data_IF_855183500532
#
_entry.id   IF_855183500532
#
_cell.length_a   1.000
_cell.length_b   1.000
_cell.length_c   1.000
_cell.angle_alpha   90.00
_cell.angle_beta   90.00
_cell.angle_gamma   90.00
#
_symmetry.space_group_name_H-M   'P 1'
#
loop_
_entity.id
_entity.type
_entity.pdbx_description
1 polymer ?
#
# COMPACT_ATOMS: atom_id res chain seq x y z
N UNK A 1 3.89 -8.35 -16.54
CA UNK A 1 5.09 -9.05 -15.67
C UNK A 1 5.75 -9.89 -16.37
N UNK A 2 7.38 -9.90 -16.39
CA UNK A 2 8.17 -10.80 -17.07
C UNK A 2 8.00 -12.08 -17.02
N UNK A 3 8.64 -13.42 -17.52
CA UNK A 3 8.55 -14.60 -17.24
C UNK A 3 9.53 -14.87 -16.33
N UNK A 4 10.67 -14.15 -15.97
CA UNK A 4 11.53 -14.63 -14.79
C UNK A 4 10.83 -14.04 -13.66
N UNK A 5 10.42 -12.81 -13.61
CA UNK A 5 9.63 -12.62 -12.41
C UNK A 5 8.53 -13.24 -11.91
N UNK A 6 7.79 -14.02 -12.65
CA UNK A 6 6.45 -14.92 -12.59
C UNK A 6 7.16 -16.47 -12.18
N UNK A 7 8.41 -16.75 -12.36
CA UNK A 7 8.79 -18.06 -12.32
C UNK A 7 9.33 -17.94 -11.00
N UNK A 8 10.05 -16.76 -10.56
CA UNK A 8 10.42 -16.16 -8.96
C UNK A 8 9.66 -16.35 -7.87
N UNK A 9 8.42 -15.76 -7.95
CA UNK A 9 7.10 -15.67 -7.28
C UNK A 9 6.64 -16.95 -7.00
N UNK A 10 6.25 -17.96 -8.00
CA UNK A 10 5.58 -19.19 -7.99
C UNK A 10 6.75 -20.12 -7.14
N UNK A 11 7.91 -19.80 -7.60
CA UNK A 11 8.93 -20.74 -6.65
C UNK A 11 8.99 -20.23 -4.94
N UNK A 12 8.77 -18.99 -5.11
CA UNK A 12 8.91 -18.71 -3.63
C UNK A 12 7.59 -18.75 -2.84
N UNK A 13 6.15 -19.13 -3.61
CA UNK A 13 5.02 -19.44 -3.25
C UNK A 13 5.18 -21.07 -3.13
N UNK A 14 5.97 -22.15 -3.43
CA UNK A 14 5.65 -23.06 -3.30
C UNK A 14 6.94 -23.46 -2.07
N UNK A 15 8.15 -22.26 -1.90
CA UNK A 15 8.91 -22.88 -0.68
C UNK A 15 8.07 -22.47 0.38
N UNK A 16 7.27 -20.99 0.10
CA UNK A 16 6.33 -20.57 1.35
C UNK A 16 4.92 -21.68 2.15
N UNK A 17 4.32 -22.27 1.01
CA UNK A 17 3.66 -22.77 0.96
C UNK A 17 3.93 -24.22 1.52
N UNK A 18 4.59 -25.04 0.71
CA UNK A 18 4.69 -26.23 0.59
C UNK A 18 5.85 -26.97 2.01
N UNK A 19 6.87 -25.92 2.19
CA UNK A 19 8.10 -25.82 2.67
C UNK A 19 7.90 -25.07 4.24
N UNK A 20 6.68 -24.01 4.30
CA UNK A 20 6.26 -23.32 5.58
C UNK A 20 7.51 -22.48 5.86
N UNK A 21 8.29 -22.01 4.79
CA UNK A 21 9.38 -21.38 4.83
C UNK A 21 9.10 -19.71 5.33
N UNK A 22 9.41 -19.12 6.35
CA UNK A 22 9.00 -17.25 6.54
C UNK A 22 10.10 -16.72 6.22
N UNK A 23 10.14 -17.10 4.78
CA UNK A 23 10.83 -15.50 4.27
C UNK A 23 10.43 -14.91 3.62
N UNK A 24 11.10 -13.30 3.87
CA UNK A 24 10.48 -12.37 3.31
C UNK A 24 10.09 -12.39 2.03
N UNK A 25 9.31 -11.77 1.11
CA UNK A 25 8.92 -11.22 0.01
C UNK A 25 8.62 -9.49 -0.36
N UNK A 26 8.17 -9.01 0.29
CA UNK A 26 7.61 -7.64 0.73
C UNK A 26 8.54 -6.64 1.63
N UNK A 27 9.06 -5.27 1.03
CA UNK A 27 9.77 -4.79 1.84
C UNK A 27 9.43 -3.19 1.41
N UNK A 28 9.35 -2.64 2.81
CA UNK A 28 9.17 -1.15 2.95
C UNK A 28 10.17 -0.36 3.48
N UNK A 29 10.64 0.74 2.72
CA UNK A 29 12.38 1.56 3.14
C UNK A 29 11.03 2.92 3.63
N UNK A 30 11.38 3.47 4.63
CA UNK A 30 10.73 4.91 5.10
C UNK A 30 11.96 5.87 4.88
N UNK A 31 11.80 6.41 3.85
CA UNK A 31 12.82 7.48 3.24
C UNK A 31 12.82 8.90 3.71
N UNK A 32 11.40 9.05 4.62
CA UNK A 32 11.73 10.50 5.05
C UNK A 32 10.36 10.27 6.07
N UNK A 33 9.95 10.57 7.44
CA UNK A 33 8.80 11.31 8.18
C UNK A 33 8.30 12.76 7.77
N UNK A 34 9.19 13.56 6.85
CA UNK A 34 8.45 14.47 6.23
C UNK A 34 7.35 14.77 5.58
N UNK A 35 6.43 15.26 5.88
CA UNK A 35 5.29 15.84 5.18
C UNK A 35 4.68 17.31 5.18
N UNK A 36 3.97 17.40 4.17
CA UNK A 36 3.19 18.54 3.68
C UNK A 36 1.78 18.64 4.51
N UNK A 37 1.37 17.60 4.27
CA UNK A 37 -0.07 17.44 5.33
C UNK A 37 -0.35 16.76 6.22
N UNK A 38 -1.52 17.04 7.60
CA UNK A 38 -1.40 16.68 8.65
C UNK A 38 -2.64 15.99 8.76
N UNK A 39 -2.32 14.73 8.13
CA UNK A 39 -4.16 13.86 7.63
C UNK A 39 -4.51 13.34 9.03
N UNK A 40 -6.05 13.49 9.19
CA UNK A 40 -6.35 13.00 10.67
C UNK A 40 -6.27 11.72 11.23
N UNK A 41 -6.20 10.46 10.46
CA UNK A 41 -5.96 9.20 10.57
C UNK A 41 -4.44 8.77 10.22
N UNK A 42 -3.38 9.97 10.11
CA UNK A 42 -2.32 9.61 10.07
C UNK A 42 -1.56 9.15 11.50
N UNK A 43 -0.77 7.99 11.22
CA UNK A 43 -0.12 7.66 12.33
C UNK A 43 1.36 7.76 12.33
N UNK A 44 1.93 8.55 11.06
CA UNK A 44 3.47 8.52 10.79
C UNK A 44 3.62 10.30 10.79
N UNK A 45 3.03 11.17 10.30
CA UNK A 45 3.00 12.62 10.22
C UNK A 45 4.00 13.19 11.21
N UNK A 46 5.12 13.37 10.38
CA UNK A 46 6.01 14.54 10.87
C UNK A 46 6.67 14.07 11.94
N UNK A 47 6.88 13.06 12.59
CA UNK A 47 7.07 12.96 13.58
C UNK A 47 8.73 13.13 14.55
N UNK A 48 9.68 13.08 13.22
CA UNK A 48 11.03 13.27 13.52
C UNK A 48 11.29 14.15 12.16
N UNK A 49 10.23 14.86 11.03
CA UNK A 49 10.71 15.29 9.85
C UNK A 49 12.15 15.14 9.17
N UNK A 50 12.86 13.82 9.88
CA UNK A 50 14.14 13.47 9.07
C UNK A 50 14.19 13.68 7.77
N UNK A 51 14.43 13.41 6.72
CA UNK A 51 14.88 13.05 5.22
C UNK A 51 16.54 12.28 5.78
N UNK A 52 16.34 10.70 4.99
CA UNK A 52 17.41 10.41 5.17
C UNK A 52 18.34 10.56 3.52
N UNK A 53 19.77 10.24 4.06
CA UNK A 53 20.57 10.55 3.00
C UNK A 53 20.17 9.33 2.17
N UNK A 54 20.52 9.39 1.06
CA UNK A 54 20.66 8.57 -0.14
C UNK A 54 21.54 7.25 -0.16
N UNK A 55 23.06 7.11 0.61
CA UNK A 55 23.44 6.41 0.81
C UNK A 55 22.73 5.22 1.62
N UNK A 56 22.40 5.68 3.05
CA UNK A 56 21.81 5.12 4.17
C UNK A 56 20.67 4.37 3.23
N UNK A 57 19.32 4.81 2.62
CA UNK A 57 18.16 4.47 1.82
C UNK A 57 18.70 3.33 1.14
N UNK A 58 19.49 3.74 0.16
CA UNK A 58 20.31 2.56 -0.84
C UNK A 58 21.14 1.30 0.19
N UNK A 59 21.68 1.62 0.99
CA UNK A 59 22.33 0.15 2.31
C UNK A 59 21.00 -0.26 2.41
N UNK A 60 19.68 0.25 2.94
CA UNK A 60 18.66 -0.58 3.65
C UNK A 60 17.87 -1.00 2.50
N UNK A 61 18.04 -0.35 1.32
CA UNK A 61 17.13 -1.31 0.00
C UNK A 61 17.95 -3.02 -0.29
N UNK A 62 19.83 -2.71 -0.16
CA UNK A 62 20.48 -3.67 -0.38
C UNK A 62 20.00 -4.81 0.89
N UNK A 63 19.79 -4.36 2.64
CA UNK A 63 20.24 -5.09 3.16
C UNK A 63 18.77 -5.76 3.19
N UNK A 64 17.33 -5.07 2.34
CA UNK A 64 15.99 -5.84 1.95
C UNK A 64 16.25 -6.74 0.78
N UNK A 65 16.94 -6.56 -0.13
CA UNK A 65 17.27 -7.56 -1.15
C UNK A 65 18.19 -9.03 -1.20
N UNK A 66 18.80 -8.22 0.12
CA UNK A 66 20.16 -9.73 1.12
C UNK A 66 19.40 -10.38 1.47
N UNK A 67 18.17 -10.48 1.67
CA UNK A 67 17.31 -11.03 2.89
C UNK A 67 16.05 -11.70 2.49
N UNK A 68 16.03 -11.71 1.11
CA UNK A 68 15.13 -12.16 0.07
C UNK A 68 13.75 -11.13 -0.50
N UNK A 69 13.99 -9.84 -0.02
CA UNK A 69 12.60 -8.80 -0.47
C UNK A 69 12.95 -8.98 -1.70
N UNK A 70 11.73 -9.12 -2.66
CA UNK A 70 11.86 -8.67 -4.49
C UNK A 70 10.72 -7.85 -4.61
N UNK A 71 10.14 -7.06 -3.88
CA UNK A 71 8.75 -6.03 -3.79
C UNK A 71 9.14 -5.30 -2.91
N UNK A 72 9.68 -4.03 -3.47
CA UNK A 72 9.55 -2.62 -2.66
C UNK A 72 8.71 -1.78 -2.41
N UNK A 73 8.32 -1.13 -1.37
CA UNK A 73 7.44 0.04 -1.59
C UNK A 73 8.45 1.25 -1.00
N UNK A 74 8.85 2.30 -1.17
CA UNK A 74 8.63 3.60 -0.74
C UNK A 74 7.69 4.36 0.01
N UNK A 75 7.88 4.94 1.23
CA UNK A 75 6.70 5.33 2.04
C UNK A 75 7.49 6.22 3.00
N UNK A 76 6.79 6.71 3.82
CA UNK A 76 7.19 8.17 4.52
C UNK A 76 6.29 8.98 5.32
N UNK A 77 6.45 10.30 5.17
CA UNK A 77 5.89 11.32 5.24
C UNK A 77 4.86 11.30 3.64
N UNK A 78 5.84 11.97 3.36
CA UNK A 78 5.55 12.03 1.95
C UNK A 78 7.09 12.11 0.93
N UNK A 79 6.81 10.98 0.11
CA UNK A 79 7.54 10.43 -0.62
C UNK A 79 8.31 11.36 -1.81
N UNK A 80 7.71 12.28 -2.43
CA UNK A 80 8.13 13.36 -3.72
C UNK A 80 8.57 14.33 -2.36
N UNK A 81 8.78 14.12 -2.18
CA UNK A 81 9.93 15.70 -0.63
C UNK A 81 10.86 15.27 -0.31
N UNK A 82 11.21 13.53 -0.84
CA UNK A 82 12.24 13.36 -0.74
C UNK A 82 13.67 13.65 -1.42
N UNK A 83 14.41 14.18 -1.50
CA UNK A 83 15.59 14.81 -1.96
C UNK A 83 17.00 14.63 -1.09
N UNK A 84 18.24 14.12 -1.81
CA UNK A 84 19.41 14.17 -1.27
C UNK A 84 20.53 15.07 -2.41
N UNK A 85 20.56 16.13 -1.94
CA UNK A 85 21.53 16.80 -3.09
C UNK A 85 20.97 17.61 -4.34
N UNK A 86 21.07 16.24 -5.44
CA UNK A 86 20.71 16.36 -6.83
C UNK A 86 20.38 14.92 -6.92
N UNK A 87 19.93 14.08 -6.17
CA UNK A 87 19.10 12.91 -5.99
C UNK A 87 17.93 13.09 -5.69
N UNK A 88 16.43 12.35 -6.40
CA UNK A 88 15.45 12.68 -6.27
C UNK A 88 14.69 11.45 -5.73
N UNK A 89 13.48 10.90 -5.57
CA UNK A 89 12.68 9.66 -5.16
C UNK A 89 12.87 9.00 -6.58
N UNK A 90 12.76 9.41 -8.26
CA UNK A 90 13.17 8.98 -9.22
C UNK A 90 14.67 7.99 -9.17
N UNK A 91 15.70 8.92 -8.67
CA UNK A 91 16.96 7.91 -8.45
C UNK A 91 16.88 6.77 -7.73
N UNK A 92 16.42 6.70 -6.75
CA UNK A 92 15.71 5.78 -5.72
C UNK A 92 15.13 4.75 -6.12
N UNK A 93 14.14 5.22 -7.48
CA UNK A 93 12.98 3.98 -7.80
C UNK A 93 14.09 3.43 -9.07
N UNK A 94 14.99 4.12 -9.68
CA UNK A 94 15.83 3.38 -10.74
C UNK A 94 16.89 2.36 -10.03
N UNK A 95 17.69 3.12 -8.74
CA UNK A 95 18.61 2.20 -8.27
C UNK A 95 17.88 1.06 -7.93
N UNK A 96 16.70 0.96 -7.34
CA UNK A 96 16.45 -0.37 -6.96
C UNK A 96 15.58 -1.25 -7.99
N UNK A 97 15.65 -0.93 -9.18
CA UNK A 97 15.66 -1.76 -10.24
C UNK A 97 16.86 -2.57 -10.62
N UNK A 98 17.81 -1.65 -10.58
CA UNK A 98 19.02 -1.71 -10.99
C UNK A 98 19.65 -3.13 -9.82
N UNK A 99 19.38 -3.14 -8.67
CA UNK A 99 19.70 -3.61 -7.72
C UNK A 99 18.27 -5.16 -8.08
N UNK A 100 18.00 -5.34 -8.77
CA UNK A 100 17.22 -6.77 -9.20
C UNK A 100 15.53 -6.50 -8.37
N UNK A 101 14.95 -5.53 -7.75
CA UNK A 101 13.43 -5.74 -7.26
C UNK A 101 13.04 -5.83 -8.60
N UNK A 102 12.00 -6.77 -8.65
CA UNK A 102 10.73 -7.38 -9.41
C UNK A 102 9.25 -6.21 -9.45
N UNK A 103 9.33 -5.61 -8.77
CA UNK A 103 8.04 -4.83 -8.31
C UNK A 103 8.56 -3.58 -7.35
N UNK A 104 8.72 -2.13 -7.61
CA UNK A 104 8.76 -1.21 -6.64
C UNK A 104 7.73 -0.38 -7.13
N UNK A 105 7.03 -0.10 -6.31
CA UNK A 105 5.90 0.86 -5.73
C UNK A 105 6.34 2.03 -5.10
N UNK A 106 5.65 3.04 -5.42
CA UNK A 106 5.65 4.59 -3.95
C UNK A 106 4.16 4.56 -3.52
N UNK A 107 4.57 5.12 -2.38
CA UNK A 107 2.70 5.60 -1.60
C UNK A 107 3.31 7.09 -1.61
N UNK A 108 2.40 7.90 -2.00
CA UNK A 108 2.18 9.37 -2.30
C UNK A 108 0.53 9.82 -1.36
N UNK A 109 1.08 11.24 -1.31
CA UNK A 109 -0.18 11.77 -1.40
C UNK A 109 -0.93 12.48 -2.41
N UNK A 110 -0.55 12.44 -3.73
CA UNK A 110 -0.55 13.28 -4.88
C UNK A 110 -0.48 14.53 -4.74
N UNK A 111 0.25 15.51 -4.18
CA UNK A 111 0.14 17.04 -3.76
C UNK A 111 0.99 17.24 -4.73
N UNK A 112 2.05 16.59 -5.05
CA UNK A 112 3.02 16.84 -5.87
C UNK A 112 2.72 16.12 -7.32
N UNK A 113 3.51 17.09 -8.46
CA UNK A 113 3.38 16.16 -10.05
C UNK A 113 3.84 14.61 -9.94
N UNK A 114 3.03 14.36 -10.73
CA UNK A 114 3.27 12.45 -10.92
C UNK A 114 3.75 11.95 -11.75
N UNK A 115 5.45 12.43 -11.99
CA UNK A 115 5.81 11.73 -13.25
C UNK A 115 7.00 10.72 -12.70
N UNK A 116 6.54 9.99 -12.82
CA UNK A 116 7.50 8.56 -12.12
C UNK A 116 6.84 7.26 -12.89
N UNK A 117 6.99 7.54 -14.54
CA UNK A 117 6.95 6.13 -15.25
C UNK A 117 8.10 4.97 -14.88
N UNK A 118 8.97 4.80 -14.11
CA UNK A 118 10.14 3.72 -13.73
C UNK A 118 9.64 3.18 -12.49
N UNK A 119 8.37 3.52 -11.86
CA UNK A 119 7.56 2.70 -10.46
C UNK A 119 6.35 1.44 -11.24
N UNK A 120 6.70 0.47 -10.97
CA UNK A 120 5.50 -0.57 -11.00
C UNK A 120 3.99 0.39 -10.54
N UNK A 121 3.88 0.69 -9.00
CA UNK A 121 2.68 1.17 -9.26
C UNK A 121 2.73 2.60 -8.21
N UNK A 122 2.03 3.73 -8.37
CA UNK A 122 1.78 4.81 -7.26
C UNK A 122 0.86 4.51 -6.74
N UNK A 123 0.59 4.30 -5.27
CA UNK A 123 0.02 4.05 -4.54
C UNK A 123 -0.50 5.42 -3.90
N UNK A 124 -1.58 5.90 -4.70
CA UNK A 124 -1.71 7.30 -4.77
C UNK A 124 -3.17 7.74 -3.43
N UNK A 125 -2.90 8.30 -2.42
CA UNK A 125 -3.89 8.56 -1.38
C UNK A 125 -5.21 9.10 -1.83
N UNK A 126 -6.48 8.90 -1.70
CA UNK A 126 -7.59 9.38 -2.62
C UNK A 126 -8.72 8.71 -1.23
N UNK A 127 -9.19 9.84 -0.44
CA UNK A 127 -9.83 9.19 0.88
C UNK A 127 -11.43 9.63 0.78
N UNK A 128 -12.07 9.28 -0.49
CA UNK A 128 -13.71 9.17 -0.41
C UNK A 128 -14.02 10.99 -1.92
N UNK A 129 -14.96 11.39 -1.77
CA UNK A 129 -15.59 12.41 -2.61
C UNK A 129 -14.14 13.67 -2.01
N UNK A 130 -14.48 15.03 -2.74
CA UNK A 130 -13.84 16.19 -2.63
C UNK A 130 -14.46 16.82 -1.10
N UNK A 131 -15.48 16.54 -0.19
CA UNK A 131 -15.77 16.82 0.77
C UNK A 131 -14.99 16.15 1.76
N UNK A 132 -15.05 14.82 1.73
CA UNK A 132 -14.66 13.52 2.86
C UNK A 132 -13.07 13.78 2.71
N UNK A 133 -12.63 13.78 1.38
CA UNK A 133 -11.28 13.52 1.41
C UNK A 133 -10.26 14.94 2.15
N UNK A 134 -11.19 16.06 1.56
CA UNK A 134 -10.81 17.43 2.38
C UNK A 134 -10.72 17.49 3.87
N UNK A 135 -11.79 16.93 3.78
CA UNK A 135 -12.10 17.02 5.80
C UNK A 135 -11.12 15.96 6.53
N UNK A 136 -10.31 14.87 5.58
CA UNK A 136 -9.20 13.92 6.08
C UNK A 136 -8.01 14.67 6.31
N UNK A 137 -7.80 15.02 4.86
CA UNK A 137 -6.03 15.43 4.18
C UNK A 137 -6.12 17.13 3.97
N UNK A 138 -6.77 17.65 4.54
CA UNK A 138 -6.83 19.13 3.64
C UNK A 138 -7.38 19.18 2.60
N UNK A 139 -7.52 20.19 2.14
CA UNK A 139 -7.90 20.71 0.50
C UNK A 139 -6.92 20.49 -0.29
N UNK A 140 -6.93 19.37 -0.49
CA UNK A 140 -5.85 19.08 -1.66
C UNK A 140 -6.55 18.23 -2.62
N UNK A 141 -7.73 17.86 -2.79
CA UNK A 141 -8.71 17.11 -3.38
C UNK A 141 -8.46 17.25 -5.26
N UNK A 142 -8.71 18.62 -5.70
CA UNK A 142 -8.42 19.02 -6.81
C UNK A 142 -7.15 19.22 -7.55
N UNK A 143 -5.99 19.37 -6.60
CA UNK A 143 -4.74 19.54 -6.50
C UNK A 143 -4.30 18.30 -7.10
N UNK A 144 -4.97 17.01 -6.71
CA UNK A 144 -4.61 15.54 -7.08
C UNK A 144 -5.15 15.22 -8.36
N UNK A 145 -6.47 15.78 -8.31
CA UNK A 145 -7.12 15.56 -9.33
C UNK A 145 -6.20 16.11 -10.83
N UNK A 146 -5.88 17.18 -10.75
CA UNK A 146 -5.18 18.36 -11.60
C UNK A 146 -3.52 17.63 -11.94
N UNK A 147 -2.88 17.13 -10.58
CA UNK A 147 -1.66 16.14 -10.94
C UNK A 147 -1.82 15.08 -11.65
N UNK A 148 -2.80 14.05 -11.28
CA UNK A 148 -3.00 12.91 -11.78
C UNK A 148 -3.37 13.53 -13.56
N UNK A 149 -4.24 14.46 -13.97
CA UNK A 149 -4.50 14.52 -15.58
C UNK A 149 -3.17 15.06 -16.40
N UNK A 150 -2.25 15.40 -15.47
CA UNK A 150 -0.95 15.73 -15.95
C UNK A 150 0.18 14.29 -15.64
N UNK A 151 -0.42 13.22 -15.30
CA UNK A 151 0.29 12.47 -15.33
C UNK A 151 0.85 11.95 -16.60
N UNK A 152 2.47 11.04 -16.61
CA UNK A 152 2.65 10.57 -18.54
C UNK A 152 2.82 8.83 -18.03
N UNK A 153 2.10 7.91 -17.30
CA UNK A 153 2.35 6.53 -17.20
C UNK A 153 0.90 6.04 -16.91
N UNK A 154 -0.04 5.17 -16.92
CA UNK A 154 -0.82 4.51 -16.29
C UNK A 154 -0.49 3.81 -15.49
N UNK A 155 0.16 4.28 -14.10
CA UNK A 155 0.68 3.14 -13.27
C UNK A 155 0.13 3.46 -11.88
N UNK A 156 -1.10 4.67 -11.75
CA UNK A 156 -1.34 5.43 -10.56
C UNK A 156 -2.69 4.32 -10.07
N UNK A 157 -2.43 3.61 -8.45
CA UNK A 157 -3.59 3.15 -7.90
C UNK A 157 -4.29 3.59 -6.64
N UNK A 158 -5.62 4.28 -6.80
CA UNK A 158 -6.17 4.60 -5.33
C UNK A 158 -5.43 3.95 -4.76
N UNK A 159 -5.34 4.63 -3.46
CA UNK A 159 -5.02 4.55 -2.06
C UNK A 159 -6.05 4.43 -0.97
N UNK A 160 -7.62 3.97 -0.57
CA UNK A 160 -8.25 4.77 0.30
C UNK A 160 -8.26 3.93 1.77
N UNK A 161 -7.63 4.57 2.62
CA UNK A 161 -7.64 4.36 4.05
C UNK A 161 -10.05 4.37 4.52
N UNK A 162 -10.69 3.29 4.43
CA UNK A 162 -11.82 3.51 5.20
C UNK A 162 -11.70 3.80 6.66
N UNK A 163 -12.64 4.62 7.23
CA UNK A 163 -12.69 4.93 8.01
C UNK A 163 -14.16 5.63 8.20
N UNK A 164 -14.75 5.98 9.30
CA UNK A 164 -16.04 6.74 9.89
C UNK A 164 -16.68 7.85 8.91
N UNK A 165 -15.40 8.40 8.67
CA UNK A 165 -15.25 10.18 7.61
C UNK A 165 -15.85 9.51 5.82
N UNK A 166 -15.70 8.39 5.38
CA UNK A 166 -15.38 7.95 4.48
C UNK A 166 -15.74 6.84 3.56
N UNK A 167 -16.48 6.09 4.62
CA UNK A 167 -16.63 4.86 4.85
C UNK A 167 -18.27 4.56 3.67
N UNK A 168 -18.88 5.33 3.56
CA UNK A 168 -20.27 5.39 2.71
C UNK A 168 -19.94 6.05 0.94
N UNK A 169 -18.48 5.99 0.58
CA UNK A 169 -18.19 6.79 -0.06
C UNK A 169 -17.28 5.69 -0.84
N UNK A 170 -16.82 4.28 -0.85
CA UNK A 170 -16.34 3.40 -1.32
C UNK A 170 -16.35 3.58 -3.07
N UNK A 171 -18.01 3.18 -3.28
CA UNK A 171 -18.53 3.34 -4.72
C UNK A 171 -17.80 4.26 -5.54
N UNK A 172 -18.22 5.90 -4.85
CA UNK A 172 -17.62 7.21 -6.01
C UNK A 172 -16.11 6.54 -5.69
N UNK A 173 -15.33 6.31 -5.13
CA UNK A 173 -13.93 5.89 -5.23
C UNK A 173 -13.49 5.19 -6.59
N UNK A 174 -14.78 3.77 -6.05
CA UNK A 174 -14.25 2.87 -7.41
C UNK A 174 -14.73 3.60 -8.81
N UNK A 175 -16.11 4.32 -8.85
CA UNK A 175 -16.25 4.99 -10.33
C UNK A 175 -15.31 5.79 -10.54
N UNK A 176 -14.69 6.92 -9.74
CA UNK A 176 -13.80 7.85 -10.19
C UNK A 176 -12.55 6.96 -10.98
N UNK A 177 -11.97 5.87 -9.69
CA UNK A 177 -10.94 5.07 -10.37
C UNK A 177 -10.79 4.26 -12.13
N UNK A 178 -12.28 4.17 -12.25
CA UNK A 178 -12.66 3.48 -13.32
C UNK A 178 -12.58 4.77 -14.52
N UNK A 179 -13.32 5.65 -14.04
CA UNK A 179 -13.26 6.71 -15.27
C UNK A 179 -12.67 8.11 -15.04
N UNK A 180 -11.47 7.65 -14.50
CA UNK A 180 -10.22 8.44 -14.35
C UNK A 180 -8.72 8.12 -15.39
N UNK A 181 -8.63 8.68 -16.37
CA UNK A 181 -7.21 8.34 -17.22
C UNK A 181 -6.02 7.98 -15.92
N UNK A 182 -4.56 7.52 -16.42
CA UNK A 182 -3.61 7.03 -15.69
C UNK A 182 -4.32 6.52 -14.13
N UNK A 183 -5.25 6.56 -13.93
CA UNK A 183 -5.79 4.97 -12.59
C UNK A 183 -5.37 3.94 -13.43
N UNK A 184 -5.21 3.17 -12.90
CA UNK A 184 -5.16 1.78 -13.20
C UNK A 184 -5.91 0.64 -12.14
N UNK A 185 -6.41 1.13 -10.81
CA UNK A 185 -6.84 0.19 -9.86
C UNK A 185 -6.95 1.36 -8.72
N UNK A 186 -7.93 0.73 -7.64
CA UNK A 186 -7.94 1.14 -6.73
C UNK A 186 -7.87 -0.23 -5.63
N UNK A 187 -6.84 0.77 -4.16
CA UNK A 187 -6.66 -0.26 -3.93
C UNK A 187 -7.53 0.27 -2.00
N UNK A 188 -8.17 -0.29 -1.38
CA UNK A 188 -8.43 -0.33 0.07
C UNK A 188 -7.96 -0.88 1.37
N UNK A 189 -7.76 -0.13 2.62
CA UNK A 189 -7.57 -0.91 3.28
C UNK A 189 -8.75 0.05 4.91
N UNK A 190 -9.26 -0.68 5.83
CA UNK A 190 -9.76 -0.33 6.86
C UNK A 190 -8.61 0.45 7.97
N UNK A 191 -9.39 1.56 8.56
CA UNK A 191 -8.19 2.62 9.25
C UNK A 191 -8.10 1.35 10.31
N UNK A 192 -6.70 1.36 10.50
CA UNK A 192 -6.06 0.54 12.17
C UNK A 192 -6.33 1.73 13.16
N UNK A 193 -6.88 1.23 14.00
CA UNK A 193 -7.43 2.01 14.82
C UNK A 193 -6.35 2.71 15.76
N UNK A 194 -4.72 3.29 15.93
CA UNK A 194 -4.20 3.96 16.48
C UNK A 194 -4.60 5.08 17.76
N UNK A 195 -3.71 4.87 19.07
CA UNK A 195 -4.69 5.14 20.14
C UNK A 195 -5.40 6.45 20.15
N UNK A 196 -4.29 7.21 18.66
CA UNK A 196 -5.10 8.79 19.02
C UNK A 196 -6.10 8.93 17.80
N UNK A 197 -6.21 8.07 17.06
CA UNK A 197 -7.61 8.19 15.94
C UNK A 197 -8.37 7.49 16.02
N UNK A 198 -8.71 6.72 17.54
CA UNK A 198 -9.85 5.19 17.93
C UNK A 198 -11.00 6.07 16.79
N UNK A 199 -11.72 6.43 17.37
CA UNK A 199 -12.85 7.19 16.91
C UNK A 199 -12.94 6.94 15.20
N UNK A 200 -12.20 6.50 14.55
CA UNK A 200 -12.21 6.35 12.79
C UNK A 200 -12.47 5.18 13.07
N UNK A 201 -12.30 4.25 13.81
CA UNK A 201 -12.51 2.95 13.97
C UNK A 201 -13.66 1.96 13.10
N UNK A 202 -14.03 1.23 11.89
CA UNK A 202 -15.06 0.64 11.82
C UNK A 202 -15.68 -0.23 12.48
N UNK A 203 -17.20 -0.18 12.79
CA UNK A 203 -17.44 -1.54 13.57
C UNK A 203 -17.43 -2.29 12.64
N UNK A 204 -18.13 -3.85 12.66
CA UNK A 204 -18.21 -5.30 12.80
C UNK A 204 -19.28 -5.18 11.17
N UNK A 205 -20.16 -4.55 11.60
CA UNK A 205 -21.74 -3.90 10.63
C UNK A 205 -20.51 -3.38 9.59
N UNK A 206 -20.41 -2.39 9.84
CA UNK A 206 -19.79 -1.12 9.02
C UNK A 206 -18.36 -1.87 7.69
N UNK A 207 -17.55 -2.45 8.63
CA UNK A 207 -16.47 -3.32 7.66
C UNK A 207 -17.87 -4.02 6.46
N UNK A 208 -18.97 -4.44 6.96
CA UNK A 208 -19.48 -5.72 6.21
C UNK A 208 -19.83 -4.86 5.01
N UNK A 209 -20.61 -3.96 5.30
CA UNK A 209 -21.25 -2.95 4.35
C UNK A 209 -20.11 -2.53 3.45
N UNK A 210 -19.13 -1.93 4.09
CA UNK A 210 -18.23 -2.05 3.40
C UNK A 210 -17.61 -2.44 2.04
N UNK A 211 -17.13 -4.06 2.59
CA UNK A 211 -16.85 -5.01 1.80
C UNK A 211 -18.06 -5.48 0.65
N UNK A 212 -18.99 -5.78 0.94
CA UNK A 212 -20.50 -5.78 0.10
C UNK A 212 -20.09 -4.51 -1.06
N UNK A 213 -20.46 -3.29 -0.63
CA UNK A 213 -20.36 -2.08 -1.66
C UNK A 213 -18.89 -2.74 -2.55
N UNK A 214 -17.82 -2.61 -2.09
CA UNK A 214 -16.46 -3.83 -2.72
C UNK A 214 -17.08 -4.33 -3.95
N UNK A 215 -17.72 -5.45 -3.24
CA UNK A 215 -18.00 -6.68 -3.85
C UNK A 215 -18.63 -6.53 -4.88
N UNK A 216 -19.95 -5.48 -4.77
CA UNK A 216 -20.55 -4.98 -5.76
C UNK A 216 -19.98 -4.41 -7.12
N UNK A 217 -19.02 -3.06 -6.49
CA UNK A 217 -17.56 -2.28 -7.41
C UNK A 217 -17.31 -3.34 -8.46
N UNK A 218 -16.87 -4.58 -7.79
CA UNK A 218 -16.03 -5.33 -8.53
C UNK A 218 -17.00 -6.05 -9.52
N UNK A 219 -17.81 -6.62 -9.46
CA UNK A 219 -19.01 -7.51 -10.51
C UNK A 219 -19.33 -6.35 -11.47
N UNK A 220 -19.55 -4.77 -10.88
CA UNK A 220 -19.59 -3.89 -12.08
C UNK A 220 -18.51 -3.66 -13.13
N UNK A 221 -17.45 -4.42 -12.76
CA UNK A 221 -16.47 -4.11 -13.39
C UNK A 221 -15.02 -2.99 -13.09
N UNK A 222 -15.16 -2.08 -11.88
CA UNK A 222 -14.38 -1.44 -11.00
C UNK A 222 -13.12 -2.23 -10.82
N UNK A 223 -11.76 -1.40 -11.15
CA UNK A 223 -11.00 -2.10 -10.90
C UNK A 223 -10.52 -1.53 -9.97
N UNK A 224 -10.66 -2.83 -9.13
CA UNK A 224 -10.38 -2.84 -7.59
C UNK A 224 -9.28 -3.99 -7.63
N UNK A 225 -7.97 -3.70 -6.81
CA UNK A 225 -6.92 -4.46 -6.75
C UNK A 225 -6.97 -5.35 -5.51
N UNK A 226 -7.79 -4.95 -4.72
CA UNK A 226 -8.26 -6.26 -3.31
C UNK A 226 -8.61 -7.35 -3.89
N UNK A 227 -8.40 -8.74 -3.27
CA UNK A 227 -9.01 -10.00 -3.44
C UNK A 227 -10.50 -10.14 -2.47
N UNK A 228 -11.44 -9.93 -2.80
CA UNK A 228 -12.39 -10.68 -2.32
C UNK A 228 -12.61 -12.24 -1.58
N UNK A 229 -11.88 -13.05 -1.71
CA UNK A 229 -12.35 -13.67 -0.81
C UNK A 229 -11.50 -13.74 0.44
N UNK A 230 -10.52 -12.76 0.58
CA UNK A 230 -9.82 -12.03 2.53
C UNK A 230 -10.79 -11.40 2.95
N UNK A 231 -12.26 -10.40 2.22
CA UNK A 231 -13.19 -10.17 3.27
C UNK A 231 -13.48 -10.64 4.35
N UNK A 232 -13.99 -11.73 3.98
CA UNK A 232 -14.42 -12.65 5.53
C UNK A 232 -13.85 -12.31 6.73
N UNK A 233 -12.33 -12.73 6.65
CA UNK A 233 -11.42 -12.53 7.08
C UNK A 233 -11.17 -11.42 8.06
N UNK A 234 -11.01 -10.33 7.21
CA UNK A 234 -11.11 -9.07 7.45
C UNK A 234 -11.93 -8.30 8.25
N UNK A 235 -13.46 -8.45 7.78
CA UNK A 235 -14.81 -8.22 8.83
C UNK A 235 -14.88 -8.81 10.16
N UNK A 236 -13.64 -10.04 10.32
CA UNK A 236 -14.21 -10.85 12.01
C UNK A 236 -12.72 -10.61 12.52
N UNK A 237 -11.39 -9.75 11.38
CA UNK A 237 -10.18 -9.92 12.16
C UNK A 237 -9.89 -11.12 12.44
N UNK A 238 -9.81 -11.69 11.54
CA UNK A 238 -9.55 -13.45 11.91
C UNK A 238 -8.46 -13.78 10.63
N UNK A 239 -7.51 -13.52 10.91
CA UNK A 239 -6.30 -13.71 9.93
C UNK A 239 -5.11 -13.62 10.77
N UNK A 240 -4.09 -14.21 10.08
CA UNK A 240 -2.95 -14.08 11.29
C UNK A 240 -2.34 -13.15 11.21
N UNK A 241 -1.74 -12.25 12.15
CA UNK A 241 -1.07 -11.11 12.26
C UNK A 241 0.64 -11.83 13.46
N UNK A 242 1.73 -10.73 13.21
CA UNK A 242 2.23 -9.93 11.82
C UNK A 242 2.06 -10.46 10.46
N UNK A 243 2.25 -9.97 9.75
CA UNK A 243 2.54 -10.41 8.28
C UNK A 243 4.09 -10.77 8.30
N UNK A 244 4.64 -11.75 8.33
CA UNK A 244 6.08 -12.21 8.31
C UNK A 244 6.71 -11.97 7.32
N UNK A 245 6.13 -12.42 6.01
CA UNK A 245 6.64 -12.25 4.63
C UNK A 245 6.85 -10.63 4.59
N UNK A 246 6.20 -9.71 4.65
CA UNK A 246 6.26 -7.79 4.91
C UNK A 246 7.07 -7.76 6.19
N UNK A 247 8.27 -6.85 5.31
CA UNK A 247 9.36 -6.16 6.40
C UNK A 247 9.13 -4.88 6.29
N UNK A 248 9.67 -3.96 7.24
CA UNK A 248 9.86 -1.98 7.07
C UNK A 248 10.96 -2.16 7.71
N UNK A 249 11.74 -1.35 6.77
CA UNK A 249 13.46 -0.82 7.49
C UNK A 249 13.24 0.76 7.45
N UNK A 250 13.72 1.33 8.63
CA UNK A 250 13.58 2.62 9.04
C UNK A 250 14.32 2.81 10.05
N UNK A 251 15.20 3.84 9.39
CA UNK A 251 16.10 4.53 10.22
C UNK A 251 17.24 3.44 10.97
N UNK A 252 17.47 2.31 9.80
CA UNK A 252 18.40 0.99 9.80
C UNK A 252 17.84 -0.26 10.79
N UNK A 253 16.23 0.01 11.51
CA UNK A 253 15.87 -0.75 12.56
C UNK A 253 15.17 -1.24 10.76
N UNK A 254 14.83 -2.84 11.58
CA UNK A 254 13.86 -3.64 10.27
C UNK A 254 12.90 -4.12 11.63
N UNK A 255 11.70 -4.33 11.06
CA UNK A 255 10.49 -4.43 12.13
C UNK A 255 9.75 -5.28 11.18
N UNK A 256 9.46 -6.35 11.31
CA UNK A 256 8.00 -6.96 10.73
C UNK A 256 6.88 -6.54 10.76
N UNK A 257 6.32 -6.34 9.71
CA UNK A 257 5.14 -5.33 9.05
C UNK A 257 4.52 -4.26 9.31
N UNK A 258 5.71 -3.31 10.28
CA UNK A 258 5.48 -2.43 10.75
C UNK A 258 5.45 -1.56 11.93
N UNK A 259 5.72 -0.16 11.94
CA UNK A 259 5.32 0.44 13.33
C UNK A 259 3.87 -0.30 14.37
N UNK A 260 2.81 -0.66 13.50
CA UNK A 260 2.07 -1.16 14.10
C UNK A 260 2.10 -2.00 15.01
N UNK A 261 3.18 -2.93 14.95
CA UNK A 261 3.44 -3.91 16.20
C UNK A 261 3.92 -3.49 17.45
N UNK A 262 4.58 -2.42 17.25
CA UNK A 262 5.06 -1.69 18.94
C UNK A 262 3.75 -1.24 19.79
N UNK A 263 2.76 -1.25 19.30
CA UNK A 263 1.52 -1.00 19.83
C UNK A 263 0.72 -1.80 20.28
N UNK A 264 0.73 -2.25 21.68
CA UNK A 264 0.20 -3.02 22.21
C UNK A 264 -1.74 -3.57 21.96
N UNK A 265 -1.91 -4.74 21.27
CA UNK A 265 -3.48 -5.13 21.36
C UNK A 265 -3.72 -4.19 19.22
N UNK A 266 -2.56 -3.89 18.92
CA UNK A 266 -3.08 -3.11 17.63
C UNK A 266 -3.47 -3.99 16.39
N UNK A 267 -2.39 -5.06 16.27
CA UNK A 267 -2.08 -6.26 15.69
C UNK A 267 -3.86 -6.74 15.26
N UNK A 268 -4.48 -6.92 16.64
CA UNK A 268 -5.78 -7.80 16.64
C UNK A 268 -6.58 -6.62 15.92
N UNK A 269 -6.51 -5.71 15.64
CA UNK A 269 -7.20 -4.63 14.79
C UNK A 269 -6.51 -4.22 13.91
N UNK A 270 -6.58 -5.02 13.15
CA UNK A 270 -5.23 -4.80 11.64
C UNK A 270 -6.29 -4.36 10.63
N UNK A 271 -6.57 -3.11 9.92
CA UNK A 271 -7.44 -2.71 8.94
C UNK A 271 -6.24 -3.25 7.81
N UNK A 272 -5.22 -3.43 7.73
CA UNK A 272 -4.41 -3.91 6.27
C UNK A 272 -4.85 -4.82 5.49
N UNK A 273 -5.64 -4.69 4.16
CA UNK A 273 -5.63 -5.73 3.41
C UNK A 273 -4.71 -6.47 3.11
N UNK A 274 -3.86 -6.12 2.73
CA UNK A 274 -2.91 -6.76 1.97
C UNK A 274 -2.24 -7.77 3.01
N UNK A 275 -2.46 -7.37 4.15
CA UNK A 275 -1.79 -8.39 5.37
C UNK A 275 -2.62 -9.34 5.66
N UNK A 276 -3.99 -9.56 5.49
CA UNK A 276 -5.00 -10.30 4.98
C UNK A 276 -4.79 -11.30 3.96
N UNK A 277 -4.33 -10.59 2.97
CA UNK A 277 -4.76 -11.27 1.81
C UNK A 277 -3.19 -12.44 1.82
N UNK A 278 -1.91 -11.47 2.02
CA UNK A 278 -0.64 -12.26 1.92
C UNK A 278 -0.67 -13.56 2.89
N UNK A 279 -0.98 -13.02 4.70
CA UNK A 279 -0.88 -14.04 5.46
C UNK A 279 -2.03 -15.27 4.96
N UNK A 280 -3.13 -15.22 4.10
CA UNK A 280 -4.24 -15.94 3.63
C UNK A 280 -3.30 -16.62 2.87
N UNK A 281 -2.79 -15.99 1.96
CA UNK A 281 -1.89 -16.67 0.59
C UNK A 281 -0.63 -17.76 0.77
N UNK A 282 -0.23 -17.05 1.57
CA UNK A 282 1.09 -18.19 2.31
C UNK A 282 0.49 -18.95 3.19
N UNK A 283 -0.57 -19.27 3.77
CA UNK A 283 -1.00 -20.36 4.46
C UNK A 283 -1.93 -21.19 3.28
N UNK A 284 -1.89 -21.10 1.71
CA UNK A 284 -2.22 -22.45 0.81
C UNK A 284 -3.72 -22.19 0.77
N UNK A 285 -4.29 -21.05 1.26
CA UNK A 285 -5.93 -20.34 1.01
C UNK A 285 -6.13 -20.45 -0.97
N UNK A 286 -6.26 -21.36 -1.39
CA UNK A 286 -6.58 -21.70 -2.97
C UNK A 286 -7.25 -20.36 -3.62
N UNK A 287 -8.79 -20.13 -3.03
CA UNK A 287 -9.23 -19.19 -3.49
C UNK A 287 -8.52 -17.87 -3.79
N UNK A 288 -7.54 -17.28 -2.47
CA UNK A 288 -6.60 -16.37 -2.59
C UNK A 288 -5.64 -16.47 -3.46
N UNK A 289 -5.06 -17.58 -3.99
CA UNK A 289 -3.94 -18.01 -4.41
C UNK A 289 -4.34 -17.49 -6.09
N UNK A 290 -5.27 -18.09 -6.48
CA UNK A 290 -6.12 -17.60 -7.69
C UNK A 290 -6.70 -16.32 -8.08
N UNK A 291 -7.24 -15.92 -7.33
CA UNK A 291 -7.25 -14.32 -7.09
C UNK A 291 -6.23 -12.91 -7.08
N UNK A 292 -4.88 -13.39 -6.40
CA UNK A 292 -3.79 -13.32 -6.61
C UNK A 292 -3.47 -13.24 -7.76
N UNK A 293 -2.82 -14.41 -8.55
CA UNK A 293 -2.62 -14.47 -10.07
C UNK A 293 -3.05 -13.76 -10.88
N UNK A 294 -4.50 -13.63 -10.70
CA UNK A 294 -5.65 -13.49 -11.78
C UNK A 294 -5.24 -11.51 -11.66
N UNK A 295 -5.49 -11.27 -10.04
CA UNK A 295 -5.52 -9.84 -10.18
C UNK A 295 -3.58 -9.19 -10.72
N UNK A 296 -3.10 -9.90 -10.03
CA UNK A 296 -1.28 -9.21 -10.59
C UNK A 296 -1.27 -9.54 -11.72
N UNK A 297 -1.73 -10.25 -12.40
CA UNK A 297 -1.96 -10.78 -14.28
C UNK A 297 -2.48 -9.40 -14.83
N UNK A 298 -3.24 -8.68 -14.19
CA UNK A 298 -4.07 -7.42 -14.90
C UNK A 298 -3.79 -6.35 -14.40
N UNK A 299 -3.23 -6.43 -13.49
CA UNK A 299 -2.74 -4.52 -13.07
C UNK A 299 -1.12 -4.68 -12.96
N UNK A 300 -0.20 -5.69 -13.05
CA UNK A 300 1.10 -5.33 -12.68
C UNK A 300 1.60 -6.13 -13.73
#
# INVERSE_FOLDING_TARGET
>A
MKLSSFLHFATFGVKTILLRKKEPILGTVIVTDKCNLHCKHCSVNNITAVVHPYEKVRKEMQTLYDIGVRILFFCGGETFLWQDGEKSLRDLVIEAKAMGFLIVNVVTNGTFPIDLPEADLILLSLDGDRERHNTIRGNTYDTILHNISQATADNICFYMAINQINKDYVDHVCRLARDTDHVKAVSFNFHTPYPDTKELALSKDEKAKCCETITRMMDEGCPVFNLKSAFPYLIENKFPTPCHQCLVIEDGKISTCGRCIEVPGLCEQCGYFFVAEYTLLFRGNVKIIFEMLRTYLKYI
#
